data_IF_762000231023
#
_entry.id   IF_762000231023
#
_cell.length_a   1.000
_cell.length_b   1.000
_cell.length_c   1.000
_cell.angle_alpha   90.00
_cell.angle_beta   90.00
_cell.angle_gamma   90.00
#
_symmetry.space_group_name_H-M   'P 1'
#
loop_
_entity.id
_entity.type
_entity.pdbx_description
1 polymer ?
#
# COMPACT_ATOMS: atom_id res chain seq x y z
N UNK A 1 -17.28 -0.66 14.73
CA UNK A 1 -15.04 -1.18 14.86
C UNK A 1 -15.58 -2.52 14.91
N UNK A 2 -15.72 -3.83 13.82
CA UNK A 2 -15.57 -5.14 13.47
C UNK A 2 -14.25 -4.93 13.03
N UNK A 3 -13.17 -5.37 14.10
CA UNK A 3 -11.82 -5.99 13.75
C UNK A 3 -12.05 -7.41 13.10
N UNK A 4 -11.77 -7.54 11.95
CA UNK A 4 -11.95 -8.65 11.15
C UNK A 4 -10.67 -9.31 11.58
N UNK A 5 -10.39 -10.47 11.75
CA UNK A 5 -9.47 -11.52 12.24
C UNK A 5 -8.35 -11.87 10.97
N UNK A 6 -8.87 -11.19 10.20
CA UNK A 6 -7.99 -11.57 8.81
C UNK A 6 -6.74 -10.89 8.56
N UNK A 7 -5.38 -11.04 8.11
CA UNK A 7 -4.23 -10.19 7.67
C UNK A 7 -4.70 -9.70 6.93
N UNK A 8 -4.39 -7.74 6.56
CA UNK A 8 -5.26 -7.11 5.35
C UNK A 8 -4.30 -7.51 4.21
N UNK A 9 -3.21 -7.81 4.46
CA UNK A 9 -2.41 -8.33 2.92
C UNK A 9 -2.21 -9.96 2.72
N UNK A 10 -2.90 -10.33 1.29
CA UNK A 10 -2.77 -11.71 0.56
C UNK A 10 -1.17 -12.51 0.97
N UNK A 11 -1.52 -13.91 0.58
CA UNK A 11 0.05 -14.51 0.86
C UNK A 11 1.04 -14.36 0.75
N UNK A 12 1.13 -13.23 -0.56
CA UNK A 12 2.00 -12.50 -0.78
C UNK A 12 2.69 -11.37 -0.79
N UNK A 13 1.76 -11.18 0.71
CA UNK A 13 2.34 -9.51 1.45
C UNK A 13 1.65 -8.77 0.55
N UNK A 14 1.13 -8.63 -0.33
CA UNK A 14 0.18 -7.80 -1.11
C UNK A 14 -1.25 -7.14 -0.26
N UNK A 15 -1.38 -5.88 -0.22
CA UNK A 15 -2.57 -5.35 0.50
C UNK A 15 -3.71 -5.56 -0.15
N UNK A 16 -4.74 -6.81 0.36
CA UNK A 16 -5.72 -6.92 -0.63
C UNK A 16 -7.26 -6.26 -0.38
N UNK A 17 -7.31 -5.41 0.81
CA UNK A 17 -8.39 -4.57 1.44
C UNK A 17 -7.93 -3.20 0.37
N UNK A 18 -9.35 -2.58 0.07
CA UNK A 18 -9.53 -1.72 -0.78
C UNK A 18 -9.59 -2.32 -2.38
N UNK A 19 -9.38 -3.17 -2.89
CA UNK A 19 -9.11 -3.82 -4.33
C UNK A 19 -9.85 -3.59 -5.40
N UNK A 20 -11.17 -2.96 -4.86
CA UNK A 20 -12.78 -2.78 -5.57
C UNK A 20 -12.35 -1.31 -6.99
N UNK A 21 -12.20 -2.14 -7.86
CA UNK A 21 -12.22 -1.36 -9.83
C UNK A 21 -13.37 -0.15 -9.69
N UNK A 22 -14.65 -1.30 -8.61
CA UNK A 22 -16.09 -0.41 -9.21
C UNK A 22 -16.36 0.78 -8.32
N UNK A 23 -16.26 0.99 -7.40
CA UNK A 23 -16.31 1.80 -6.23
C UNK A 23 -15.10 2.67 -5.72
N UNK A 24 -15.51 4.01 -5.88
CA UNK A 24 -14.79 4.93 -4.54
C UNK A 24 -15.33 4.47 -3.31
N UNK A 25 -14.74 3.40 -2.32
CA UNK A 25 -15.09 3.37 -1.18
C UNK A 25 -13.90 3.43 -0.08
N UNK A 26 -14.40 3.62 1.07
CA UNK A 26 -13.65 3.80 2.29
C UNK A 26 -12.35 2.81 2.63
N UNK A 27 -12.92 1.71 2.28
CA UNK A 27 -11.54 0.47 1.82
C UNK A 27 -10.44 1.07 1.28
N UNK A 28 -10.71 1.56 0.27
CA UNK A 28 -9.47 1.87 -1.12
C UNK A 28 -8.64 2.96 -0.04
N UNK A 29 -9.32 3.44 0.31
CA UNK A 29 -8.89 5.09 1.15
C UNK A 29 -8.05 4.73 2.80
N UNK A 30 -8.69 3.29 2.86
CA UNK A 30 -7.82 2.78 4.32
C UNK A 30 -6.40 1.95 3.86
N UNK A 31 -6.19 1.36 2.53
CA UNK A 31 -4.86 1.05 2.63
C UNK A 31 -3.93 2.13 1.84
N UNK A 32 -4.15 3.54 2.22
CA UNK A 32 -3.28 4.58 1.68
C UNK A 32 -2.85 4.81 3.32
N UNK A 33 -3.63 5.67 4.08
CA UNK A 33 -4.21 5.61 5.40
C UNK A 33 -2.90 4.61 6.04
N UNK A 34 -2.92 3.60 5.90
CA UNK A 34 -2.40 2.21 6.59
C UNK A 34 -0.91 2.56 6.19
N UNK A 35 -0.29 2.41 4.93
CA UNK A 35 0.74 3.19 4.56
C UNK A 35 1.19 4.15 5.01
N UNK A 36 0.92 5.20 4.95
CA UNK A 36 0.79 6.71 5.89
C UNK A 36 0.92 6.66 7.24
N UNK A 37 0.52 5.87 8.02
CA UNK A 37 1.07 5.03 9.67
C UNK A 37 2.28 4.60 9.75
N UNK A 38 2.75 3.35 9.22
CA UNK A 38 3.63 2.95 8.76
C UNK A 38 4.83 3.74 8.57
N UNK A 39 4.63 4.83 7.31
CA UNK A 39 5.88 5.50 6.96
C UNK A 39 6.30 6.13 7.95
N UNK A 40 5.34 7.27 8.54
CA UNK A 40 5.34 7.53 10.09
C UNK A 40 5.97 6.98 11.05
N UNK A 41 5.99 5.28 11.30
CA UNK A 41 6.22 4.76 12.20
C UNK A 41 7.68 4.57 11.93
N UNK A 42 7.91 4.38 10.86
CA UNK A 42 9.30 4.05 10.21
C UNK A 42 10.18 5.19 10.38
N UNK A 43 9.67 6.48 10.35
CA UNK A 43 10.34 7.67 10.57
C UNK A 43 10.98 7.73 12.28
N UNK A 44 9.59 7.62 12.70
CA UNK A 44 10.05 8.23 14.28
C UNK A 44 10.78 6.78 15.21
N UNK A 45 11.34 5.95 14.32
CA UNK A 45 12.33 4.89 15.20
C UNK A 45 13.28 4.74 14.59
N UNK A 46 13.25 5.50 14.27
CA UNK A 46 14.84 5.68 13.94
C UNK A 46 16.07 5.78 14.97
N UNK A 47 16.84 5.08 15.69
CA UNK A 47 17.78 5.19 16.66
C UNK A 47 17.29 4.66 17.71
N UNK A 48 16.10 3.43 17.59
CA UNK A 48 15.25 3.33 18.78
C UNK A 48 14.55 1.52 18.51
N UNK A 49 14.32 1.85 16.98
CA UNK A 49 14.12 0.21 16.85
C UNK A 49 14.02 -0.16 15.60
N UNK A 50 15.33 -0.43 14.69
CA UNK A 50 15.84 -0.94 13.52
C UNK A 50 14.90 -1.81 13.15
N UNK A 51 15.12 -3.14 14.18
CA UNK A 51 14.15 -4.24 13.41
C UNK A 51 12.72 -3.97 13.15
N UNK A 52 12.37 -2.99 13.53
CA UNK A 52 11.10 -2.43 13.32
C UNK A 52 10.59 -1.67 12.13
N UNK A 53 11.60 -1.02 11.83
CA UNK A 53 11.84 -0.13 10.35
C UNK A 53 12.55 -0.75 9.19
N UNK A 54 13.25 -1.89 9.70
CA UNK A 54 13.39 -2.97 8.83
C UNK A 54 12.49 -3.87 7.79
N UNK A 55 11.87 -4.32 8.99
CA UNK A 55 10.11 -4.75 8.75
C UNK A 55 9.55 -3.74 8.28
N UNK A 56 9.37 -2.62 8.39
CA UNK A 56 7.82 -1.42 7.87
C UNK A 56 9.00 -1.68 6.65
N UNK A 57 10.03 -0.96 6.17
CA UNK A 57 10.85 -1.05 5.05
C UNK A 57 10.44 -2.13 3.66
N UNK A 58 10.69 -3.50 4.01
CA UNK A 58 10.45 -4.36 3.17
C UNK A 58 8.90 -4.59 2.93
N UNK A 59 8.08 -4.55 3.97
CA UNK A 59 6.65 -4.26 3.59
C UNK A 59 6.04 -3.38 2.57
N UNK A 60 6.84 -1.79 2.88
CA UNK A 60 6.68 -1.11 1.78
C UNK A 60 7.58 -1.58 0.42
N UNK A 61 8.35 -1.96 0.30
CA UNK A 61 8.89 -2.32 -1.07
C UNK A 61 7.80 -3.69 -1.43
N UNK A 62 7.27 -4.45 -0.53
CA UNK A 62 6.28 -5.56 -1.80
C UNK A 62 4.94 -4.92 -2.36
N UNK A 63 4.69 -3.78 -1.71
CA UNK A 63 3.33 -2.41 -2.03
C UNK A 63 4.09 -1.89 -3.39
N UNK A 64 5.31 -1.72 -3.23
CA UNK A 64 5.78 -0.93 -4.23
C UNK A 64 5.90 -1.54 -5.54
N UNK A 65 6.64 -2.81 -5.34
CA UNK A 65 6.75 -3.74 -6.20
C UNK A 65 5.71 -4.30 -7.14
N UNK A 66 4.95 -4.36 -6.25
CA UNK A 66 3.61 -4.59 -6.79
C UNK A 66 2.14 -3.62 -7.14
N UNK A 67 2.45 -2.18 -6.55
CA UNK A 67 2.30 -1.09 -8.11
C UNK A 67 2.38 -1.46 -9.18
N UNK A 68 3.98 -1.17 -9.10
CA UNK A 68 4.98 -1.23 -10.66
C UNK A 68 4.70 -2.19 -11.16
N UNK A 69 4.80 -3.68 -10.69
CA UNK A 69 4.74 -4.68 -11.78
C UNK A 69 3.54 -5.36 -12.40
N UNK A 70 2.31 -4.93 -11.36
CA UNK A 70 1.19 -5.98 -11.40
C UNK A 70 -0.03 -4.67 -11.26
N UNK A 71 0.02 -3.77 -10.80
CA UNK A 71 -1.01 -2.79 -11.00
C UNK A 71 -1.02 -1.41 -11.81
N UNK A 72 0.10 -1.30 -12.40
CA UNK A 72 0.36 -0.21 -13.61
C UNK A 72 0.11 -0.54 -15.08
N UNK A 73 -0.76 0.49 -15.61
CA UNK A 73 -1.14 0.78 -16.69
C UNK A 73 -0.35 1.75 -17.78
N UNK A 74 1.33 1.39 -17.70
CA UNK A 74 1.94 2.03 -18.54
C UNK A 74 2.35 3.73 -17.02
N UNK A 75 1.15 4.87 -17.21
CA UNK A 75 1.10 5.80 -15.75
C UNK A 75 0.45 5.73 -14.93
N UNK A 76 -0.65 4.95 -14.80
CA UNK A 76 -1.88 4.94 -13.65
C UNK A 76 -1.41 4.10 -13.01
N UNK A 77 -2.05 3.91 -11.86
CA UNK A 77 -1.87 3.00 -10.70
C UNK A 77 -3.86 2.09 -10.59
N UNK A 78 -3.58 0.67 -10.59
CA UNK A 78 -4.99 0.48 -9.93
C UNK A 78 -4.92 0.15 -8.68
N UNK A 79 -6.35 0.36 -7.90
CA UNK A 79 -6.56 0.14 -6.50
C UNK A 79 -6.30 -1.24 -6.07
N UNK A 80 -6.47 -1.84 -7.04
CA UNK A 80 -6.19 -3.94 -6.95
C UNK A 80 -4.50 -3.95 -7.57
N UNK A 81 -3.65 -3.75 -5.97
CA UNK A 81 -2.23 -3.80 -6.32
C UNK A 81 -2.20 -5.78 -6.86
N UNK A 82 -2.65 -6.56 -5.98
CA UNK A 82 -2.37 -8.00 -6.70
C UNK A 82 -2.58 -8.21 -8.07
N UNK A 83 -2.74 -6.91 -9.04
CA UNK A 83 -2.87 -7.35 -10.34
C UNK A 83 -4.54 -7.98 -10.57
N UNK A 84 -4.59 -8.19 -12.03
CA UNK A 84 -4.05 -7.68 -13.03
C UNK A 84 -4.52 -5.61 -13.05
N UNK A 85 -3.75 -5.14 -13.78
CA UNK A 85 -4.24 -4.04 -13.65
C UNK A 85 -5.46 -3.46 -14.38
N UNK A 86 -6.13 -2.30 -13.50
CA UNK A 86 -7.45 -1.58 -14.17
C UNK A 86 -7.09 -0.23 -14.77
N UNK A 87 -8.67 0.05 -15.53
CA UNK A 87 -8.49 1.38 -16.46
C UNK A 87 -8.26 2.38 -14.95
N UNK A 88 -7.99 3.81 -15.62
CA UNK A 88 -7.68 4.95 -14.83
C UNK A 88 -9.19 4.96 -14.16
N UNK A 89 -8.71 5.25 -12.44
CA UNK A 89 -9.57 5.46 -11.77
C UNK A 89 -8.98 6.67 -10.66
N UNK A 90 -9.42 7.81 -10.01
CA UNK A 90 -9.39 8.91 -9.33
C UNK A 90 -8.47 8.05 -8.22
N UNK A 91 -9.47 6.83 -7.42
CA UNK A 91 -8.87 6.76 -5.91
C UNK A 91 -7.97 5.74 -5.87
N UNK A 92 -7.61 4.73 -7.34
CA UNK A 92 -6.53 4.11 -7.82
C UNK A 92 -5.31 4.96 -7.26
N UNK A 93 -5.52 5.72 -8.04
CA UNK A 93 -3.80 7.44 -8.37
C UNK A 93 -4.01 7.33 -6.86
N UNK A 94 -4.95 8.31 -5.94
CA UNK A 94 -4.97 8.46 -4.61
C UNK A 94 -4.10 7.49 -3.74
N UNK A 95 -4.64 6.17 -4.03
CA UNK A 95 -4.21 4.94 -3.25
C UNK A 95 -2.49 4.42 -3.45
N UNK A 96 -2.19 5.05 -4.61
CA UNK A 96 -0.82 4.70 -4.90
C UNK A 96 0.11 5.65 -4.17
N UNK A 97 -0.06 7.06 -4.42
CA UNK A 97 0.52 8.06 -3.94
C UNK A 97 1.07 7.80 -2.16
N UNK A 98 0.89 7.39 -1.41
CA UNK A 98 0.99 7.10 -0.21
C UNK A 98 2.70 5.65 -0.31
N UNK A 99 1.85 5.39 -1.16
CA UNK A 99 3.21 4.14 -1.32
C UNK A 99 4.37 4.39 -1.83
N UNK A 100 4.20 5.50 -3.01
CA UNK A 100 5.51 5.59 -3.63
C UNK A 100 6.04 6.74 -3.05
N UNK A 101 5.53 7.41 -1.78
CA UNK A 101 6.13 8.73 -1.15
C UNK A 101 6.76 7.48 0.35
N UNK A 102 6.04 6.69 0.86
CA UNK A 102 6.53 5.73 1.86
C UNK A 102 7.81 5.07 1.23
N UNK A 103 7.81 4.49 0.06
CA UNK A 103 9.19 4.07 -0.31
C UNK A 103 10.55 5.12 -1.07
N UNK A 104 10.04 6.12 -1.42
CA UNK A 104 11.53 7.59 -0.82
C UNK A 104 12.14 7.52 0.03
N UNK A 105 10.81 7.61 1.23
CA UNK A 105 11.53 7.64 3.30
C UNK A 105 11.99 6.51 3.48
N UNK A 106 12.01 5.15 2.56
CA UNK A 106 12.37 3.81 2.89
C UNK A 106 13.94 3.58 2.25
N UNK A 107 14.23 4.24 1.17
CA UNK A 107 14.79 4.25 -0.07
C UNK A 107 16.66 4.60 0.66
#
# INVERSE_FOLDING_TARGET
MHLANAHPAGSDGVITEGASPDSSNDGVGFKSILLRALDEAYNRRQGDNEALRILIHSYVCVQFNALLDLAATGYTYSSAWAGPPQGFTTWGQMAALDVLVAAIHAA
#
